data_IF_527484661386
#
_entry.id   IF_527484661386
#
_cell.length_a   1.000
_cell.length_b   1.000
_cell.length_c   1.000
_cell.angle_alpha   90.00
_cell.angle_beta   90.00
_cell.angle_gamma   90.00
#
_symmetry.space_group_name_H-M   'P 1'
#
loop_
_entity.id
_entity.type
_entity.pdbx_description
1 polymer ?
#
# COMPACT_ATOMS: atom_id res chain seq x y z
N UNK A 1 36.33 6.72 23.89
CA UNK A 1 35.64 8.07 24.60
C UNK A 1 35.28 9.30 23.47
N UNK A 2 33.87 9.31 22.74
CA UNK A 2 33.83 10.27 21.63
C UNK A 2 33.55 12.03 22.59
N UNK A 3 33.94 12.89 22.34
CA UNK A 3 33.25 14.26 22.30
C UNK A 3 32.06 14.51 21.31
N UNK A 4 31.89 13.41 20.40
CA UNK A 4 30.52 14.27 19.80
C UNK A 4 29.31 13.42 19.97
N UNK A 5 28.67 13.98 19.99
CA UNK A 5 27.09 13.04 19.99
C UNK A 5 26.96 11.67 19.01
N UNK A 6 27.54 10.85 19.05
CA UNK A 6 27.85 9.59 18.22
C UNK A 6 26.05 9.34 17.92
N UNK A 7 25.65 8.91 16.86
CA UNK A 7 24.16 8.54 16.60
C UNK A 7 24.71 6.94 17.05
N UNK A 8 25.57 6.33 16.47
CA UNK A 8 25.79 4.64 16.90
C UNK A 8 27.42 4.45 17.26
N UNK A 9 27.68 3.98 18.77
CA UNK A 9 29.01 3.73 18.63
C UNK A 9 29.28 2.21 18.24
N UNK A 10 29.44 1.58 17.40
CA UNK A 10 29.68 0.55 16.66
C UNK A 10 31.30 0.06 17.58
N UNK A 11 32.26 0.61 17.37
CA UNK A 11 33.49 0.23 18.35
C UNK A 11 33.28 -0.23 19.57
N UNK A 12 31.85 0.50 20.64
CA UNK A 12 31.94 0.14 21.69
C UNK A 12 30.98 -1.08 21.85
N UNK A 13 29.83 -1.12 20.88
CA UNK A 13 28.73 -2.47 20.85
C UNK A 13 29.72 -3.42 20.01
N UNK A 14 30.80 -3.35 19.51
CA UNK A 14 31.70 -4.31 19.25
C UNK A 14 32.64 -4.95 20.20
N UNK A 15 32.96 -4.04 20.91
CA UNK A 15 34.15 -4.61 22.30
C UNK A 15 33.46 -4.92 23.04
N UNK A 16 31.92 -4.70 23.73
CA UNK A 16 30.72 -5.19 24.51
C UNK A 16 30.73 -6.33 23.66
N UNK A 17 30.25 -6.63 22.51
CA UNK A 17 29.77 -8.07 22.25
C UNK A 17 31.32 -9.47 22.54
N UNK A 18 32.62 -8.69 22.40
CA UNK A 18 33.65 -9.48 22.79
C UNK A 18 33.59 -9.74 24.24
N UNK A 19 33.44 -9.05 24.98
CA UNK A 19 33.00 -9.43 26.30
C UNK A 19 34.69 -8.28 26.71
N UNK A 20 34.77 -7.14 26.05
CA UNK A 20 36.18 -6.18 26.45
C UNK A 20 35.35 -5.21 28.09
N UNK A 21 36.25 -4.51 28.57
CA UNK A 21 35.43 -3.96 29.70
C UNK A 21 35.85 -2.41 29.37
N UNK A 22 34.41 -2.02 28.84
CA UNK A 22 34.38 -0.72 27.89
C UNK A 22 33.93 0.30 28.86
N UNK A 23 35.03 1.31 28.63
CA UNK A 23 34.26 2.89 29.28
C UNK A 23 33.98 3.89 27.72
N UNK A 24 33.05 4.01 28.39
CA UNK A 24 32.32 5.38 27.53
C UNK A 24 32.08 6.98 28.06
N UNK A 25 31.70 7.76 27.10
CA UNK A 25 31.42 9.09 27.34
C UNK A 25 29.39 8.97 26.94
N UNK A 26 29.02 9.82 28.07
CA UNK A 26 27.22 9.95 27.98
C UNK A 26 27.53 10.96 26.93
N UNK A 27 27.30 10.19 25.54
CA UNK A 27 27.02 10.94 24.45
C UNK A 27 26.42 10.38 23.28
N UNK A 28 25.34 11.37 22.84
CA UNK A 28 24.18 10.72 21.57
C UNK A 28 23.63 9.25 22.05
N UNK A 29 23.91 8.36 21.24
CA UNK A 29 23.76 6.55 21.32
C UNK A 29 24.32 5.84 21.88
N UNK A 30 26.02 6.15 22.21
CA UNK A 30 27.33 5.80 22.81
C UNK A 30 26.34 4.86 23.84
N UNK A 31 26.00 4.95 24.97
CA UNK A 31 25.22 4.47 26.17
C UNK A 31 24.10 3.15 25.55
N UNK A 32 23.64 3.32 24.93
CA UNK A 32 22.50 2.06 24.15
C UNK A 32 22.99 1.09 23.72
N UNK A 33 24.66 1.24 23.09
CA UNK A 33 25.17 0.28 22.90
C UNK A 33 26.14 -0.86 23.47
N UNK A 34 25.70 -0.43 24.82
CA UNK A 34 26.46 -1.64 25.72
C UNK A 34 25.77 -1.49 27.01
N UNK A 35 25.74 -3.30 27.36
CA UNK A 35 25.07 -3.48 28.45
C UNK A 35 25.40 -3.26 29.86
N UNK A 36 26.63 -3.33 29.72
CA UNK A 36 27.47 -3.31 30.95
C UNK A 36 29.33 -2.63 30.43
N UNK A 37 29.18 -0.82 31.05
CA UNK A 37 29.78 -0.51 30.89
C UNK A 37 30.30 0.66 31.73
N UNK A 38 31.84 1.06 31.98
CA UNK A 38 31.43 2.28 32.58
C UNK A 38 31.40 3.74 31.74
N UNK A 39 30.10 4.17 32.35
CA UNK A 39 29.59 5.90 31.36
C UNK A 39 30.40 6.93 32.31
N UNK A 40 31.11 7.68 31.49
CA UNK A 40 31.67 8.69 32.03
C UNK A 40 30.68 10.12 32.70
N UNK A 41 30.12 10.68 33.02
CA UNK A 41 29.33 11.70 32.95
C UNK A 41 29.86 12.81 32.58
N UNK A 42 30.51 13.09 33.26
CA UNK A 42 31.90 14.37 32.80
C UNK A 42 32.90 13.36 32.09
N UNK A 43 33.34 13.90 30.47
CA UNK A 43 34.30 13.81 30.16
C UNK A 43 35.61 15.17 29.91
N UNK A 44 36.79 14.21 30.85
CA UNK A 44 37.66 15.19 30.99
C UNK A 44 38.34 13.84 31.22
N UNK A 45 39.74 14.97 30.99
CA UNK A 45 41.28 13.82 31.33
C UNK A 45 41.68 13.25 33.05
N UNK A 46 40.73 13.81 33.84
CA UNK A 46 40.78 13.91 35.02
C UNK A 46 40.35 11.87 35.25
N UNK A 47 38.75 12.25 34.72
CA UNK A 47 37.80 11.13 35.16
C UNK A 47 38.14 10.16 34.40
N UNK A 48 38.72 10.05 32.80
CA UNK A 48 39.38 9.18 31.83
C UNK A 48 40.16 8.51 32.72
N UNK A 49 41.14 9.23 33.45
CA UNK A 49 42.45 8.68 33.73
C UNK A 49 41.99 7.84 35.40
N UNK A 50 41.28 8.43 35.91
CA UNK A 50 40.43 7.13 36.99
C UNK A 50 39.88 6.45 36.56
N UNK A 51 38.88 6.38 35.61
CA UNK A 51 38.15 5.17 35.36
C UNK A 51 39.43 3.79 34.71
N UNK A 52 40.67 4.36 33.80
CA UNK A 52 41.31 3.57 33.07
C UNK A 52 42.24 2.82 34.23
N UNK A 53 42.61 4.16 35.22
CA UNK A 53 43.40 3.03 36.32
C UNK A 53 43.07 1.99 37.67
N UNK A 54 41.24 2.43 37.48
CA UNK A 54 40.98 1.83 38.75
C UNK A 54 40.44 0.23 37.77
N UNK A 55 40.51 0.37 36.51
CA UNK A 55 40.20 -0.94 35.92
C UNK A 55 41.79 -1.66 35.51
N UNK A 56 42.68 -0.84 35.05
CA UNK A 56 44.42 -1.40 35.09
C UNK A 56 44.42 -2.34 36.63
N UNK A 57 44.17 -1.52 37.84
CA UNK A 57 44.82 -1.83 38.90
C UNK A 57 43.81 -2.83 39.84
N UNK A 58 42.24 -2.94 39.15
CA UNK A 58 41.64 -3.80 40.00
C UNK A 58 41.17 -5.21 38.87
N UNK A 59 42.12 -5.85 38.98
CA UNK A 59 41.77 -7.23 38.09
C UNK A 59 40.10 -8.00 38.47
N UNK A 60 39.80 -8.08 39.38
CA UNK A 60 38.45 -8.51 40.11
C UNK A 60 37.67 -7.67 39.52
N UNK A 61 37.60 -6.27 39.71
CA UNK A 61 35.89 -5.03 38.82
C UNK A 61 36.12 -5.72 37.60
N UNK A 62 38.19 -5.63 36.91
CA UNK A 62 37.83 -5.68 35.31
C UNK A 62 37.50 -7.27 34.91
N UNK A 63 37.50 -7.99 35.18
CA UNK A 63 36.93 -9.15 35.35
C UNK A 63 35.75 -9.84 35.19
N UNK A 64 35.15 -8.90 36.36
CA UNK A 64 33.06 -8.57 37.03
C UNK A 64 33.01 -7.75 35.50
N UNK A 65 33.63 -7.30 35.12
CA UNK A 65 32.38 -6.39 33.46
C UNK A 65 33.24 -6.85 32.85
N UNK A 66 33.83 -7.37 32.88
CA UNK A 66 34.02 -8.09 31.26
C UNK A 66 32.77 -9.15 31.38
N UNK A 67 33.14 -10.26 32.27
CA UNK A 67 32.00 -11.55 32.67
C UNK A 67 30.41 -11.18 32.13
N UNK A 68 30.35 -9.43 32.62
CA UNK A 68 28.58 -9.26 32.76
C UNK A 68 28.46 -8.54 31.92
N UNK A 69 29.54 -8.17 30.78
CA UNK A 69 29.25 -7.25 29.62
C UNK A 69 28.91 -8.80 28.53
N UNK A 70 29.74 -9.52 28.65
CA UNK A 70 29.57 -10.81 27.77
C UNK A 70 28.42 -11.26 28.01
N UNK A 71 28.60 -12.00 29.43
CA UNK A 71 26.84 -12.69 29.65
C UNK A 71 25.49 -11.82 29.41
N UNK A 72 25.32 -10.34 29.66
CA UNK A 72 24.27 -9.46 29.70
C UNK A 72 24.26 -9.02 28.04
N UNK A 73 24.86 -9.35 26.93
CA UNK A 73 25.00 -8.71 25.54
C UNK A 73 23.64 -9.49 24.99
N UNK A 74 22.65 -8.37 24.10
CA UNK A 74 21.67 -8.81 23.36
C UNK A 74 21.42 -8.35 22.21
N UNK A 75 22.24 -7.35 22.14
CA UNK A 75 22.06 -6.24 21.00
C UNK A 75 23.24 -7.12 19.34
N UNK A 76 22.22 -8.27 19.41
CA UNK A 76 22.78 -9.00 18.57
C UNK A 76 21.98 -8.85 17.35
N UNK A 77 22.27 -9.64 16.07
CA UNK A 77 21.80 -9.43 14.73
C UNK A 77 19.88 -9.77 14.61
N UNK A 78 20.37 -11.21 15.77
CA UNK A 78 18.91 -11.85 15.43
C UNK A 78 18.21 -11.25 16.77
N UNK A 79 18.35 -10.48 17.94
CA UNK A 79 17.62 -9.59 18.01
C UNK A 79 17.17 -8.40 17.59
N UNK A 80 17.52 -8.13 16.83
CA UNK A 80 17.49 -6.74 16.32
C UNK A 80 16.22 -7.14 14.91
N UNK A 81 16.85 -8.37 13.98
CA UNK A 81 15.73 -8.97 13.37
C UNK A 81 14.44 -9.25 13.95
N UNK A 82 14.69 -9.78 15.31
CA UNK A 82 12.91 -10.64 15.88
C UNK A 82 12.46 -8.98 16.24
N UNK A 83 12.97 -8.07 16.62
CA UNK A 83 11.88 -6.73 16.58
C UNK A 83 11.22 -5.78 15.47
N UNK A 84 12.27 -5.91 14.30
CA UNK A 84 11.71 -5.93 13.43
C UNK A 84 10.27 -6.79 12.97
N UNK A 85 10.64 -7.88 12.82
CA UNK A 85 9.46 -8.96 12.85
C UNK A 85 8.52 -8.87 13.53
N UNK A 86 8.34 -8.56 14.95
CA UNK A 86 7.31 -8.20 15.64
C UNK A 86 6.52 -7.15 15.10
N UNK A 87 7.63 -5.58 14.87
CA UNK A 87 6.63 -4.26 14.64
C UNK A 87 5.68 -4.99 12.93
N UNK A 88 6.78 -5.60 12.28
CA UNK A 88 5.46 -6.05 10.75
C UNK A 88 4.67 -6.66 11.29
N UNK A 89 4.65 -7.87 12.45
CA UNK A 89 3.67 -8.41 12.57
C UNK A 89 2.53 -7.57 13.12
N UNK A 90 3.19 -6.69 14.06
CA UNK A 90 1.85 -5.69 15.04
C UNK A 90 1.37 -4.85 13.43
N UNK A 91 2.17 -4.19 12.60
CA UNK A 91 1.38 -2.97 11.85
C UNK A 91 0.46 -4.14 10.81
N UNK A 92 0.65 -5.36 10.34
CA UNK A 92 0.11 -6.54 9.45
C UNK A 92 -1.22 -6.77 10.43
N UNK A 93 -1.18 -6.90 11.65
CA UNK A 93 -2.26 -7.18 12.53
C UNK A 93 -3.13 -5.94 12.93
N UNK A 94 -3.07 -4.70 12.97
CA UNK A 94 -3.54 -3.38 12.85
C UNK A 94 -4.41 -3.52 11.80
N UNK A 95 -3.64 -3.21 11.06
CA UNK A 95 -4.25 -3.53 9.60
C UNK A 95 -5.23 -4.29 9.27
N UNK A 96 -5.25 -5.12 9.67
CA UNK A 96 -6.30 -6.21 9.39
C UNK A 96 -7.35 -6.28 10.55
N UNK A 97 -7.19 -6.18 11.63
CA UNK A 97 -8.74 -5.32 12.31
C UNK A 97 -9.23 -4.51 11.94
N UNK A 98 -8.68 -3.49 11.27
CA UNK A 98 -9.11 -2.10 10.65
C UNK A 98 -9.99 -2.47 9.75
N UNK A 99 -9.68 -3.76 8.94
CA UNK A 99 -10.38 -4.04 7.37
C UNK A 99 -11.63 -5.01 8.21
N UNK A 100 -11.52 -5.84 8.97
CA UNK A 100 -12.49 -6.85 9.98
C UNK A 100 -13.80 -5.78 10.21
N UNK A 101 -13.93 -4.21 10.79
CA UNK A 101 -14.44 -3.72 11.32
C UNK A 101 -15.56 -3.60 10.65
N UNK A 102 -15.79 -3.62 8.91
CA UNK A 102 -16.46 -3.50 7.96
C UNK A 102 -16.92 -4.40 7.08
N UNK A 103 -18.03 -4.20 6.58
CA UNK A 103 -18.69 -5.04 5.65
C UNK A 103 -17.81 -5.89 4.49
N UNK A 104 -17.03 -7.05 4.69
CA UNK A 104 -15.97 -7.77 4.48
C UNK A 104 -16.23 -8.10 2.87
N UNK A 105 -17.38 -8.32 2.30
CA UNK A 105 -17.92 -9.18 1.07
C UNK A 105 -19.09 -7.86 0.80
N UNK A 106 -18.41 -8.19 -0.98
CA UNK A 106 -19.31 -7.65 -1.43
C UNK A 106 -19.89 -7.68 -2.69
N UNK A 107 -20.99 -7.46 -3.20
CA UNK A 107 -21.57 -7.85 -4.67
C UNK A 107 -21.03 -6.58 -5.79
N UNK A 108 -19.83 -7.34 -6.27
CA UNK A 108 -19.62 -5.80 -7.18
C UNK A 108 -19.98 -6.42 -8.46
N UNK A 109 -20.55 -5.09 -9.43
CA UNK A 109 -20.61 -5.45 -10.83
C UNK A 109 -19.60 -5.10 -11.38
N UNK A 110 -18.28 -5.67 -12.38
CA UNK A 110 -17.37 -4.88 -12.81
C UNK A 110 -17.63 -4.85 -14.14
N UNK A 111 -17.74 -3.82 -14.87
CA UNK A 111 -17.79 -3.41 -15.83
C UNK A 111 -16.76 -3.17 -16.76
N UNK A 112 -16.35 -3.31 -17.58
CA UNK A 112 -14.68 -3.19 -18.58
C UNK A 112 -14.90 -4.19 -19.90
N UNK A 113 -13.63 -3.85 -20.76
CA UNK A 113 -13.41 -4.54 -21.52
C UNK A 113 -12.50 -5.86 -20.91
N UNK A 114 -13.47 -7.09 -21.20
CA UNK A 114 -12.73 -8.38 -20.87
C UNK A 114 -12.15 -8.67 -22.31
N UNK A 115 -12.10 -8.42 -23.60
CA UNK A 115 -11.77 -9.06 -24.86
C UNK A 115 -12.47 -10.83 -24.95
N UNK A 116 -13.53 -10.53 -24.39
CA UNK A 116 -14.09 -12.42 -24.80
C UNK A 116 -14.45 -12.25 -26.11
N UNK A 117 -14.47 -11.61 -27.45
CA UNK A 117 -14.78 -11.99 -28.79
C UNK A 117 -13.10 -11.73 -29.31
N UNK A 118 -11.80 -12.08 -28.69
CA UNK A 118 -11.11 -12.18 -29.13
C UNK A 118 -10.34 -14.00 -28.62
N UNK A 119 -11.35 -14.49 -28.61
CA UNK A 119 -11.09 -15.85 -27.78
C UNK A 119 -9.76 -16.47 -27.37
N UNK A 120 -9.68 -15.68 -26.58
CA UNK A 120 -8.75 -16.10 -25.42
C UNK A 120 -6.76 -15.40 -25.74
N UNK A 121 -7.08 -15.09 -26.44
CA UNK A 121 -6.22 -13.95 -27.60
C UNK A 121 -5.49 -12.87 -26.72
N UNK A 122 -6.76 -12.27 -26.09
CA UNK A 122 -5.92 -11.15 -24.96
C UNK A 122 -6.70 -11.17 -23.47
N UNK A 123 -6.69 -12.25 -23.36
CA UNK A 123 -7.12 -12.86 -21.81
C UNK A 123 -6.75 -11.83 -20.66
N UNK A 124 -4.83 -11.92 -20.79
CA UNK A 124 -4.32 -11.29 -19.68
C UNK A 124 -4.01 -9.50 -19.69
N UNK A 125 -5.73 -8.81 -19.78
CA UNK A 125 -5.99 -7.55 -20.05
C UNK A 125 -6.00 -7.15 -18.85
N UNK A 126 -5.62 -5.64 -18.50
CA UNK A 126 -6.02 -5.50 -17.19
C UNK A 126 -7.26 -5.27 -16.43
N UNK A 127 -8.20 -5.38 -17.35
CA UNK A 127 -10.20 -5.38 -16.69
C UNK A 127 -9.99 -6.86 -15.76
N UNK A 128 -9.36 -7.83 -16.42
CA UNK A 128 -9.38 -9.28 -15.76
C UNK A 128 -8.40 -9.23 -14.51
N UNK A 129 -6.86 -8.38 -14.71
CA UNK A 129 -6.59 -8.58 -13.08
C UNK A 129 -6.91 -7.96 -11.96
N UNK A 130 -7.82 -6.92 -12.25
CA UNK A 130 -8.51 -6.10 -11.76
C UNK A 130 -9.81 -6.88 -11.25
N UNK A 131 -10.20 -7.74 -11.58
CA UNK A 131 -11.30 -8.45 -11.27
C UNK A 131 -10.74 -9.84 -10.82
N UNK A 132 -9.99 -10.28 -10.61
CA UNK A 132 -9.30 -11.57 -10.23
C UNK A 132 -8.70 -11.21 -8.76
N UNK A 133 -8.18 -9.64 -8.59
CA UNK A 133 -8.02 -9.34 -7.23
C UNK A 133 -9.48 -9.06 -6.37
N UNK A 134 -10.42 -8.02 -6.97
CA UNK A 134 -11.83 -8.36 -6.27
C UNK A 134 -12.45 -10.07 -5.51
N UNK A 135 -12.45 -10.87 -6.78
CA UNK A 135 -12.19 -12.84 -6.41
C UNK A 135 -11.34 -13.09 -5.17
N UNK A 136 -10.22 -12.58 -5.53
CA UNK A 136 -9.18 -13.52 -4.07
C UNK A 136 -9.39 -12.57 -2.85
N UNK A 137 -9.98 -11.24 -2.55
CA UNK A 137 -10.31 -10.11 -1.64
C UNK A 137 -11.84 -11.13 -1.62
N UNK A 138 -12.50 -12.33 -1.63
CA UNK A 138 -13.38 -12.86 -1.54
C UNK A 138 -15.07 -12.04 -1.64
N UNK A 139 -14.94 -11.31 -2.87
CA UNK A 139 -16.34 -10.63 -2.80
C UNK A 139 -17.05 -11.51 -3.81
N UNK A 140 -18.15 -11.11 -4.33
CA UNK A 140 -19.03 -11.75 -5.34
C UNK A 140 -18.84 -10.88 -6.49
N UNK A 141 -18.43 -11.18 -7.78
CA UNK A 141 -18.52 -10.54 -8.61
C UNK A 141 -18.63 -10.98 -9.67
N UNK A 142 -19.55 -10.02 -10.38
CA UNK A 142 -20.53 -10.08 -12.05
C UNK A 142 -20.09 -9.34 -12.46
N UNK A 143 -19.30 -9.83 -13.93
CA UNK A 143 -18.29 -9.35 -14.75
C UNK A 143 -19.64 -8.67 -16.07
N UNK A 144 -19.39 -7.61 -16.65
CA UNK A 144 -20.22 -6.81 -17.90
C UNK A 144 -18.67 -6.56 -18.78
N UNK A 145 -18.62 -7.58 -19.67
CA UNK A 145 -17.73 -6.42 -21.28
C UNK A 145 -18.45 -6.25 -22.11
N UNK A 146 -18.23 -5.02 -22.05
CA UNK A 146 -19.00 -3.47 -22.65
C UNK A 146 -18.44 -3.27 -24.06
N UNK A 147 -17.26 -3.79 -24.31
CA UNK A 147 -16.85 -3.51 -25.85
C UNK A 147 -17.29 -4.77 -26.50
N UNK A 148 -17.57 -6.02 -25.93
CA UNK A 148 -18.03 -7.38 -26.45
C UNK A 148 -19.49 -7.27 -26.52
N UNK A 149 -20.51 -6.98 -25.42
CA UNK A 149 -21.99 -6.88 -25.88
C UNK A 149 -21.65 -5.96 -27.04
N UNK A 150 -21.61 -4.36 -27.54
CA UNK A 150 -21.36 -3.58 -28.40
C UNK A 150 -21.35 -4.51 -29.39
N UNK A 151 -19.83 -5.20 -29.87
CA UNK A 151 -19.17 -6.10 -30.79
C UNK A 151 -20.69 -7.07 -31.30
N UNK A 152 -21.07 -7.98 -30.27
CA UNK A 152 -22.23 -8.69 -30.64
C UNK A 152 -23.32 -8.17 -30.74
N UNK A 153 -24.21 -7.03 -30.58
CA UNK A 153 -25.42 -6.90 -30.87
C UNK A 153 -25.17 -5.73 -31.24
N UNK A 154 -24.73 -5.24 -32.43
CA UNK A 154 -24.47 -4.20 -33.31
C UNK A 154 -25.44 -4.36 -34.30
N UNK A 155 -26.71 -3.82 -34.80
CA UNK A 155 -27.86 -3.67 -35.54
C UNK A 155 -28.27 -2.55 -36.21
N UNK A 156 -29.07 -2.68 -37.34
CA UNK A 156 -29.04 -1.34 -37.84
C UNK A 156 -30.31 -0.38 -37.36
N UNK A 157 -30.78 -0.74 -36.06
CA UNK A 157 -31.54 0.26 -35.09
C UNK A 157 -30.17 0.54 -34.03
N UNK A 158 -29.33 -0.18 -33.69
CA UNK A 158 -28.43 0.15 -32.80
C UNK A 158 -26.92 0.42 -33.79
N UNK A 159 -26.49 0.69 -33.95
CA UNK A 159 -25.53 1.04 -34.87
C UNK A 159 -23.84 0.85 -34.51
N UNK A 160 -24.01 1.31 -32.99
CA UNK A 160 -22.46 1.49 -32.19
C UNK A 160 -23.07 0.49 -30.94
N UNK A 161 -24.34 -0.43 -30.99
CA UNK A 161 -24.28 -1.27 -29.97
C UNK A 161 -24.41 -0.87 -29.02
N UNK A 162 -24.60 1.21 -28.20
CA UNK A 162 -24.65 1.07 -27.41
C UNK A 162 -25.55 1.20 -26.38
N UNK A 163 -26.91 1.65 -27.34
CA UNK A 163 -28.38 1.36 -26.94
C UNK A 163 -28.55 -0.08 -26.29
N UNK A 164 -28.19 -0.92 -27.14
CA UNK A 164 -28.29 -2.53 -26.34
C UNK A 164 -27.79 -2.43 -24.99
N UNK A 165 -26.63 -2.23 -24.89
CA UNK A 165 -25.14 -2.43 -23.72
C UNK A 165 -26.28 -1.61 -22.27
N UNK A 166 -26.24 -0.43 -22.87
CA UNK A 166 -27.27 0.27 -21.09
C UNK A 166 -28.09 -0.23 -21.16
N UNK A 167 -29.35 -0.63 -21.93
CA UNK A 167 -30.54 -1.61 -21.65
C UNK A 167 -29.76 -2.84 -20.81
N UNK A 168 -29.22 -3.36 -21.25
CA UNK A 168 -28.68 -4.82 -20.20
C UNK A 168 -27.74 -4.70 -19.23
N UNK A 169 -27.42 -3.45 -19.01
CA UNK A 169 -26.49 -2.62 -17.95
C UNK A 169 -27.76 -2.33 -17.06
N UNK A 170 -29.36 -2.05 -17.27
CA UNK A 170 -30.02 -1.62 -16.25
C UNK A 170 -30.73 -3.10 -15.83
N UNK A 171 -30.65 -3.84 -17.14
CA UNK A 171 -31.24 -5.17 -16.69
C UNK A 171 -30.27 -6.09 -15.66
N UNK A 172 -28.90 -6.23 -15.83
CA UNK A 172 -28.16 -6.78 -14.83
C UNK A 172 -27.94 -5.79 -13.53
N UNK A 173 -28.57 -4.92 -13.20
CA UNK A 173 -28.75 -3.71 -11.75
C UNK A 173 -29.63 -4.29 -10.91
N UNK A 174 -30.99 -4.23 -11.71
CA UNK A 174 -32.27 -4.96 -11.36
C UNK A 174 -32.54 -6.17 -10.96
N UNK A 175 -31.67 -6.90 -11.28
CA UNK A 175 -31.81 -8.81 -11.27
C UNK A 175 -30.61 -8.93 -10.02
N UNK A 176 -29.01 -8.09 -10.12
CA UNK A 176 -27.99 -8.59 -9.58
C UNK A 176 -27.99 -7.91 -7.94
N UNK A 177 -28.58 -6.86 -8.10
CA UNK A 177 -28.02 -5.62 -6.84
C UNK A 177 -27.03 -5.30 -6.15
N UNK A 178 -26.19 -5.16 -6.85
CA UNK A 178 -24.60 -4.91 -6.36
C UNK A 178 -24.44 -3.87 -5.25
N UNK A 179 -23.48 -4.31 -4.32
CA UNK A 179 -23.28 -3.00 -3.45
C UNK A 179 -22.43 -2.20 -4.00
N UNK A 180 -21.24 -2.44 -5.14
CA UNK A 180 -20.34 -1.64 -5.69
C UNK A 180 -20.48 -2.04 -7.61
N UNK A 181 -20.29 -1.01 -8.59
CA UNK A 181 -20.44 -0.97 -9.38
C UNK A 181 -18.90 -0.71 -10.16
N UNK A 182 -18.44 -0.95 -10.65
CA UNK A 182 -16.89 -0.31 -10.91
C UNK A 182 -16.99 -0.24 -12.74
N UNK A 183 -16.15 1.11 -13.22
CA UNK A 183 -16.35 1.40 -14.28
C UNK A 183 -15.23 1.18 -15.22
N UNK A 184 -14.45 0.02 -15.62
CA UNK A 184 -12.82 -0.15 -16.04
C UNK A 184 -13.16 0.88 -17.61
N UNK A 185 -12.42 2.35 -17.88
CA UNK A 185 -12.94 2.72 -18.91
C UNK A 185 -14.25 2.91 -19.44
N UNK A 186 -15.32 2.12 -19.61
CA UNK A 186 -16.33 1.88 -19.58
C UNK A 186 -17.28 3.10 -20.54
N UNK A 187 -16.63 3.62 -21.59
CA UNK A 187 -16.89 5.00 -22.42
C UNK A 187 -18.26 4.44 -23.00
N UNK A 188 -18.57 3.97 -22.95
CA UNK A 188 -19.94 3.48 -24.11
C UNK A 188 -21.33 3.38 -22.72
N UNK A 189 -20.57 3.15 -21.56
CA UNK A 189 -22.16 3.85 -20.58
C UNK A 189 -21.95 5.26 -20.70
N UNK A 190 -23.61 5.42 -20.82
CA UNK A 190 -23.94 6.95 -21.22
C UNK A 190 -24.26 7.14 -19.71
N UNK A 191 -23.91 8.73 -19.76
CA UNK A 191 -24.06 9.63 -18.60
C UNK A 191 -25.87 9.39 -18.21
N UNK A 192 -26.77 9.65 -19.31
CA UNK A 192 -28.16 9.18 -18.85
C UNK A 192 -28.65 7.83 -18.01
N UNK A 193 -27.69 6.95 -18.11
CA UNK A 193 -28.00 5.60 -17.68
C UNK A 193 -27.01 5.77 -16.25
N UNK A 194 -26.23 6.21 -16.00
CA UNK A 194 -25.34 6.40 -14.97
C UNK A 194 -26.40 7.57 -13.92
N UNK A 195 -26.68 8.60 -14.27
CA UNK A 195 -28.03 9.13 -13.30
C UNK A 195 -28.95 8.48 -13.09
N UNK A 196 -29.58 7.42 -14.13
CA UNK A 196 -30.57 6.78 -13.67
C UNK A 196 -30.27 6.01 -12.50
N UNK A 197 -29.00 5.02 -12.84
CA UNK A 197 -28.52 4.76 -11.56
C UNK A 197 -28.75 5.04 -10.56
N UNK A 198 -28.55 6.09 -10.22
CA UNK A 198 -28.07 7.32 -8.92
C UNK A 198 -29.30 7.77 -8.12
N UNK A 199 -30.36 7.56 -9.22
CA UNK A 199 -31.73 8.39 -8.75
C UNK A 199 -32.66 6.77 -8.80
N UNK A 200 -32.44 5.52 -9.03
CA UNK A 200 -33.46 4.46 -8.64
C UNK A 200 -32.45 3.65 -7.64
N UNK A 201 -31.32 3.35 -7.94
CA UNK A 201 -30.67 2.71 -6.55
C UNK A 201 -29.49 4.11 -5.77
N UNK A 202 -30.11 4.51 -4.82
CA UNK A 202 -29.29 5.62 -4.29
C UNK A 202 -28.23 4.98 -3.48
N UNK A 203 -28.39 3.51 -2.86
CA UNK A 203 -27.24 2.83 -2.02
C UNK A 203 -26.03 2.06 -2.73
N UNK A 204 -26.32 1.18 -4.43
CA UNK A 204 -25.14 1.41 -4.85
C UNK A 204 -24.40 2.59 -5.50
N UNK A 205 -23.14 2.34 -4.58
CA UNK A 205 -21.92 2.66 -4.85
C UNK A 205 -21.13 2.97 -6.20
N UNK A 206 -20.66 3.84 -6.65
CA UNK A 206 -19.90 3.52 -8.22
C UNK A 206 -18.86 4.18 -8.06
N UNK A 207 -17.55 3.22 -8.92
CA UNK A 207 -16.15 3.59 -9.08
C UNK A 207 -15.81 3.72 -10.20
N UNK A 208 -14.64 4.47 -10.55
CA UNK A 208 -14.16 3.79 -11.85
C UNK A 208 -12.70 3.92 -11.78
N UNK A 209 -12.25 3.36 -12.42
CA UNK A 209 -10.45 3.10 -12.91
C UNK A 209 -10.41 3.61 -14.50
N UNK A 210 -9.19 4.22 -14.18
CA UNK A 210 -8.73 4.70 -15.69
C UNK A 210 -7.18 4.77 -15.71
N UNK A 211 -6.47 4.06 -16.74
CA UNK A 211 -5.16 3.77 -16.66
C UNK A 211 -4.24 4.17 -17.63
N UNK A 212 -5.07 4.81 -18.60
CA UNK A 212 -4.45 5.87 -19.91
C UNK A 212 -4.13 6.92 -19.13
N UNK A 213 -2.79 7.31 -19.94
CA UNK A 213 -1.91 8.62 -20.00
C UNK A 213 -2.69 9.59 -19.88
N UNK A 214 -3.25 10.87 -18.80
CA UNK A 214 -4.08 12.21 -19.62
C UNK A 214 -2.98 13.35 -19.18
N UNK A 215 -1.92 13.40 -19.54
CA UNK A 215 -1.28 14.66 -19.61
C UNK A 215 -1.82 15.38 -20.86
N UNK A 216 -0.49 16.41 -20.72
CA UNK A 216 -1.25 17.78 -21.72
C UNK A 216 -1.30 16.75 -23.03
N UNK A 217 -0.47 16.12 -23.66
CA UNK A 217 -0.68 15.06 -24.89
C UNK A 217 -1.39 14.57 -25.50
N UNK A 218 -2.27 14.04 -24.29
CA UNK A 218 -3.58 12.84 -24.35
C UNK A 218 -4.61 13.73 -23.31
N UNK A 219 -5.21 14.93 -23.91
CA UNK A 219 -6.16 15.45 -23.62
C UNK A 219 -7.55 14.75 -23.84
N UNK A 220 -7.56 14.14 -24.93
CA UNK A 220 -8.67 13.36 -25.08
C UNK A 220 -9.35 11.96 -23.77
N UNK A 221 -8.24 11.42 -23.09
CA UNK A 221 -8.08 10.66 -22.29
C UNK A 221 -8.58 11.32 -21.20
N UNK A 222 -8.23 12.41 -20.82
CA UNK A 222 -8.69 12.99 -19.35
C UNK A 222 -10.23 13.75 -19.63
N UNK A 223 -10.70 14.25 -20.68
CA UNK A 223 -12.13 14.21 -21.04
C UNK A 223 -13.11 13.12 -21.02
N UNK A 224 -12.42 11.89 -21.53
CA UNK A 224 -13.36 10.55 -21.30
C UNK A 224 -13.06 10.19 -19.50
N UNK A 225 -12.16 10.76 -18.65
CA UNK A 225 -11.94 10.07 -17.20
C UNK A 225 -13.29 11.20 -16.84
N UNK A 226 -12.98 12.39 -16.87
CA UNK A 226 -13.96 13.16 -16.47
C UNK A 226 -15.56 13.37 -16.64
N UNK A 227 -15.71 13.03 -18.10
CA UNK A 227 -16.93 12.75 -18.49
C UNK A 227 -18.02 11.90 -17.52
N UNK A 228 -17.75 11.11 -16.75
CA UNK A 228 -18.44 10.17 -15.97
C UNK A 228 -18.08 10.74 -14.53
N UNK A 229 -17.21 11.83 -13.68
CA UNK A 229 -16.83 11.98 -12.54
C UNK A 229 -17.71 12.35 -11.70
N UNK A 230 -18.89 13.49 -12.06
CA UNK A 230 -19.93 13.73 -11.55
C UNK A 230 -20.93 12.45 -10.96
N UNK A 231 -21.07 11.58 -11.94
CA UNK A 231 -21.75 10.45 -11.49
C UNK A 231 -21.30 9.05 -10.25
N UNK A 232 -20.17 8.91 -10.52
CA UNK A 232 -18.96 8.04 -9.66
C UNK A 232 -18.91 8.99 -7.92
N UNK A 233 -18.66 7.63 -7.31
CA UNK A 233 -18.43 8.42 -5.91
C UNK A 233 -16.70 8.14 -5.31
N UNK A 234 -15.95 7.38 -6.03
CA UNK A 234 -14.58 7.63 -6.36
C UNK A 234 -13.79 7.41 -7.61
N UNK A 235 -12.77 8.07 -7.96
CA UNK A 235 -12.28 7.64 -9.17
C UNK A 235 -10.52 6.84 -8.53
N UNK A 236 -10.56 6.41 -9.73
CA UNK A 236 -8.67 5.48 -9.53
C UNK A 236 -8.03 5.94 -10.51
N UNK A 237 -6.63 6.11 -10.83
CA UNK A 237 -6.10 6.37 -11.94
C UNK A 237 -4.78 6.57 -11.82
N UNK A 238 -3.67 6.27 -13.21
CA UNK A 238 -2.41 5.82 -12.76
C UNK A 238 -1.40 6.81 -13.19
N UNK A 239 -2.21 8.46 -13.54
CA UNK A 239 -1.36 9.30 -13.28
C UNK A 239 -2.20 10.66 -12.17
N UNK A 240 -0.60 10.57 -11.17
CA UNK A 240 -1.17 11.53 -10.84
C UNK A 240 -1.95 12.96 -10.74
N UNK A 241 -3.05 12.82 -9.89
CA UNK A 241 -4.15 13.91 -9.41
C UNK A 241 -3.41 15.23 -9.21
N UNK A 242 -2.04 15.28 -8.76
CA UNK A 242 -1.65 16.28 -8.70
C UNK A 242 -0.88 17.23 -10.17
N UNK A 243 -0.50 16.14 -10.67
CA UNK A 243 -0.06 17.01 -12.14
C UNK A 243 -1.64 17.05 -13.07
N UNK A 244 -2.61 16.26 -12.79
CA UNK A 244 -3.69 16.77 -13.52
C UNK A 244 -4.49 17.92 -13.24
N UNK A 245 -4.06 18.38 -11.73
CA UNK A 245 -4.95 19.41 -11.24
C UNK A 245 -6.77 19.39 -11.51
N UNK A 246 -6.97 18.57 -10.63
CA UNK A 246 -8.37 18.85 -10.61
C UNK A 246 -9.32 18.97 -10.00
N UNK A 247 -10.53 19.09 -10.15
CA UNK A 247 -10.90 20.17 -9.00
C UNK A 247 -10.89 19.33 -7.73
N UNK A 248 -10.73 19.94 -6.52
CA UNK A 248 -10.62 19.21 -5.11
C UNK A 248 -11.82 18.92 -4.64
N UNK A 249 -12.66 19.12 -4.69
CA UNK A 249 -14.09 18.12 -4.34
C UNK A 249 -14.19 16.76 -4.88
N UNK A 250 -13.72 16.28 -5.77
CA UNK A 250 -13.58 15.12 -6.62
C UNK A 250 -12.55 14.22 -5.89
N UNK A 251 -13.29 12.93 -5.05
CA UNK A 251 -12.48 11.79 -4.81
C UNK A 251 -11.25 10.58 -5.88
N UNK A 252 -10.41 11.65 -5.98
CA UNK A 252 -9.74 10.51 -7.29
C UNK A 252 -8.30 10.48 -6.73
N UNK A 253 -7.62 9.43 -6.64
CA UNK A 253 -6.63 8.30 -6.24
C UNK A 253 -6.03 7.91 -6.84
N UNK A 254 -4.26 7.77 -6.69
CA UNK A 254 -3.42 7.39 -7.61
C UNK A 254 -3.63 5.77 -7.51
N UNK A 255 -3.38 4.84 -8.20
CA UNK A 255 -3.57 3.37 -8.12
C UNK A 255 -2.20 2.98 -9.36
N UNK A 256 -0.74 2.36 -8.95
CA UNK A 256 -0.46 1.28 -9.41
C UNK A 256 -0.87 0.78 -11.02
N UNK A 257 -0.48 0.59 -12.33
CA UNK A 257 -0.96 -0.37 -13.02
C UNK A 257 -0.98 -2.06 -11.77
N UNK A 258 -1.86 -2.66 -11.85
CA UNK A 258 -1.89 -4.00 -11.90
C UNK A 258 -1.33 -4.95 -11.87
N UNK A 259 -0.38 -5.67 -11.29
CA UNK A 259 0.20 -6.88 -11.17
C UNK A 259 -0.77 -8.18 -10.65
N UNK A 260 -0.95 -9.08 -11.67
CA UNK A 260 -1.37 -10.30 -10.90
C UNK A 260 -0.54 -11.55 -10.98
N UNK A 261 -0.87 -12.18 -9.81
CA UNK A 261 0.28 -13.51 -9.69
C UNK A 261 -0.48 -14.67 -10.90
N UNK A 262 -1.55 -14.79 -11.14
CA UNK A 262 -1.94 -15.62 -12.02
C UNK A 262 -0.89 -15.54 -13.99
N UNK A 263 -0.47 -14.44 -13.80
CA UNK A 263 0.52 -13.96 -15.17
C UNK A 263 1.71 -14.15 -15.02
#
# INVERSE_FOLDING_TARGET
CSRWQEPFGRTSLEASSRGCAVIISNRGGLPETVTNAIILKKLNQKTLYKALSNLIENDKKRLKLQKSSLANFYLTNKFVCRQIDSYRSLIIQKKIESIKQKKTKFKILHITNFNERHNGRLFYNTGRRINNGFVRLNHSVLTLSDRDIVSYYRSIRDFDGSKTLNKKLLEVISNYLPDLIVLGHADLIKKETLKFIRETYPDIKIAQWFLDRMDNDWKSNKKRFLDKIEFVDCSFCTTSPDILKFPKNNKIFYIPNPADQSF
#
